data_IF_368483180546
#
_entry.id   IF_368483180546
#
_cell.length_a   1.000
_cell.length_b   1.000
_cell.length_c   1.000
_cell.angle_alpha   90.00
_cell.angle_beta   90.00
_cell.angle_gamma   90.00
#
_symmetry.space_group_name_H-M   'P 1'
#
loop_
_entity.id
_entity.type
_entity.pdbx_description
1 polymer ?
#
# COMPACT_ATOMS: atom_id res chain seq x y z
N UNK A 1 -5.33 21.94 -0.01
CA UNK A 1 -5.94 20.68 0.49
C UNK A 1 -4.94 19.27 0.87
N UNK A 2 -4.33 19.16 1.91
CA UNK A 2 -3.63 17.80 2.06
C UNK A 2 -4.26 16.55 1.43
N UNK A 3 -3.41 15.79 1.15
CA UNK A 3 -4.68 14.56 0.43
C UNK A 3 -4.64 13.26 1.79
N UNK A 4 -3.84 13.52 3.02
CA UNK A 4 -4.09 12.66 4.04
C UNK A 4 -3.12 11.56 3.76
N UNK A 5 -3.03 10.49 4.75
CA UNK A 5 -2.39 9.48 4.66
C UNK A 5 -2.42 8.73 3.84
N UNK A 6 -1.50 8.46 2.52
CA UNK A 6 -2.14 7.63 1.37
C UNK A 6 -0.97 6.22 1.85
N UNK A 7 -0.21 5.87 2.95
CA UNK A 7 0.19 4.65 3.21
C UNK A 7 0.83 4.46 4.72
N UNK A 8 0.66 3.83 5.53
CA UNK A 8 1.26 3.81 6.84
C UNK A 8 1.19 2.34 7.47
N UNK A 9 2.21 2.47 8.69
CA UNK A 9 2.21 1.39 9.30
C UNK A 9 2.17 1.68 11.00
N UNK A 10 1.49 0.88 11.71
CA UNK A 10 1.40 1.30 13.49
C UNK A 10 2.64 0.42 13.96
N UNK A 11 2.58 0.79 15.03
CA UNK A 11 3.40 -0.03 15.74
C UNK A 11 3.30 -1.27 16.54
N UNK A 12 1.89 -1.79 16.23
CA UNK A 12 1.49 -3.26 16.32
C UNK A 12 1.64 -3.96 15.24
N UNK A 13 2.32 -3.29 13.95
CA UNK A 13 2.62 -3.71 12.29
C UNK A 13 1.40 -4.11 12.22
N UNK A 14 -0.19 -3.29 12.07
CA UNK A 14 -1.10 -2.99 10.97
C UNK A 14 -0.14 -1.88 9.79
N UNK A 15 -0.40 -2.49 8.54
CA UNK A 15 -0.49 -1.56 7.27
C UNK A 15 -1.53 -1.27 7.09
N UNK A 16 -1.90 0.10 6.33
CA UNK A 16 -3.07 0.23 5.47
C UNK A 16 -2.80 1.26 4.62
N UNK A 17 -2.85 0.69 3.40
CA UNK A 17 -2.87 2.04 1.60
C UNK A 17 -3.69 2.33 1.40
N UNK A 18 -3.89 3.35 0.63
CA UNK A 18 -4.68 3.70 -0.73
C UNK A 18 -4.17 3.55 -1.69
N UNK A 19 -5.25 3.35 -2.46
CA UNK A 19 -5.13 3.55 -3.88
C UNK A 19 -6.35 4.33 -4.36
N UNK A 20 -6.16 4.87 -5.78
CA UNK A 20 -7.45 5.57 -6.52
C UNK A 20 -8.37 4.59 -6.94
N UNK A 21 -9.23 4.58 -7.17
CA UNK A 21 -10.71 3.55 -7.71
C UNK A 21 -11.61 4.44 -7.91
N UNK A 22 -12.14 4.34 -9.79
CA UNK A 22 -12.94 5.55 -10.46
C UNK A 22 -14.40 4.80 -10.12
N UNK A 23 -14.50 3.70 -10.09
CA UNK A 23 -15.62 2.63 -9.49
C UNK A 23 -16.18 3.18 -7.99
N UNK A 24 -15.72 3.98 -7.60
CA UNK A 24 -16.21 4.25 -5.71
C UNK A 24 -16.99 4.95 -6.05
N UNK A 25 -17.79 4.85 -4.87
CA UNK A 25 -19.13 5.49 -5.02
C UNK A 25 -19.62 6.07 -3.43
N UNK A 26 -19.83 7.41 -2.69
CA UNK A 26 -19.91 7.92 -1.71
C UNK A 26 -21.33 8.13 -1.36
N UNK A 27 -21.79 8.07 -2.06
CA UNK A 27 -23.82 8.27 -2.45
C UNK A 27 -23.83 9.48 -1.30
N UNK A 28 -24.73 9.34 -0.71
CA UNK A 28 -25.41 10.58 -0.22
C UNK A 28 -25.40 9.85 1.69
N UNK A 29 -24.66 10.38 2.91
CA UNK A 29 -25.36 10.35 4.19
C UNK A 29 -26.30 10.55 4.48
N UNK A 30 -27.23 9.66 5.58
CA UNK A 30 -28.33 10.46 6.32
C UNK A 30 -27.64 11.23 7.42
N UNK A 31 -28.23 12.38 8.32
CA UNK A 31 -28.12 13.06 9.21
C UNK A 31 -27.63 11.55 10.71
N UNK A 32 -28.33 10.78 10.51
CA UNK A 32 -28.18 9.88 11.76
C UNK A 32 -27.20 8.53 11.69
N UNK A 33 -26.33 9.03 10.60
CA UNK A 33 -25.19 7.86 10.04
C UNK A 33 -24.07 8.45 10.34
N UNK A 34 -23.12 8.09 11.26
CA UNK A 34 -21.58 8.34 11.24
C UNK A 34 -20.74 8.24 10.56
N UNK A 35 -19.97 9.62 9.77
CA UNK A 35 -19.33 9.91 8.55
C UNK A 35 -17.81 9.99 8.71
N UNK A 36 -16.85 9.33 7.89
CA UNK A 36 -15.51 9.23 8.00
C UNK A 36 -15.47 10.17 6.20
N UNK A 37 -14.49 11.02 6.69
CA UNK A 37 -14.05 11.33 4.92
C UNK A 37 -13.06 10.26 4.63
N UNK A 38 -13.09 9.93 3.66
CA UNK A 38 -12.14 9.11 2.51
C UNK A 38 -10.78 9.05 2.68
N UNK A 39 -10.17 10.01 3.07
CA UNK A 39 -8.97 10.48 2.90
C UNK A 39 -7.81 10.54 4.31
N UNK A 40 -9.02 9.98 5.22
CA UNK A 40 -8.42 9.79 6.66
C UNK A 40 -8.44 8.60 7.06
N UNK A 41 -9.39 7.86 6.50
CA UNK A 41 -9.67 6.25 6.48
C UNK A 41 -8.30 5.30 6.89
N UNK A 42 -7.02 5.64 6.39
CA UNK A 42 -6.04 4.41 6.38
C UNK A 42 -5.34 5.83 8.65
N UNK A 43 -5.78 6.71 8.51
CA UNK A 43 -5.18 6.81 10.00
C UNK A 43 -5.88 6.69 11.37
N UNK A 44 -7.45 6.91 10.58
CA UNK A 44 -8.88 5.99 11.64
C UNK A 44 -8.14 4.68 11.99
N UNK A 45 -7.94 3.37 10.88
CA UNK A 45 -7.76 2.51 10.66
C UNK A 45 -6.19 1.87 11.88
N UNK A 46 -5.23 3.00 11.42
CA UNK A 46 -3.57 2.91 11.95
C UNK A 46 -4.34 3.05 13.43
N UNK A 47 -4.93 4.08 13.77
CA UNK A 47 -4.79 4.56 15.63
C UNK A 47 -5.64 3.78 16.48
N UNK A 48 -6.64 3.10 15.30
CA UNK A 48 -7.74 2.12 15.99
C UNK A 48 -7.84 1.07 16.28
N UNK A 49 -6.42 0.30 15.68
CA UNK A 49 -7.02 -1.45 15.58
C UNK A 49 -5.09 -1.79 15.46
N UNK A 50 -5.21 -3.16 16.47
CA UNK A 50 -3.62 -3.59 16.28
C UNK A 50 -3.53 -4.56 14.64
N UNK A 51 -4.79 -5.55 14.14
CA UNK A 51 -5.25 -6.54 13.92
C UNK A 51 -6.36 -6.06 12.93
N UNK A 52 -5.96 -6.97 11.57
CA UNK A 52 -7.01 -7.02 10.47
C UNK A 52 -8.72 -7.40 10.91
N UNK A 53 -8.48 -8.49 12.12
CA UNK A 53 -9.87 -9.06 12.05
C UNK A 53 -10.44 -8.25 13.23
N UNK A 54 -9.37 -7.30 14.27
CA UNK A 54 -9.97 -6.11 15.10
C UNK A 54 -10.52 -5.08 14.15
N UNK A 55 -10.21 -4.65 13.00
CA UNK A 55 -10.37 -3.57 12.54
C UNK A 55 -11.58 -4.16 11.52
N UNK A 56 -11.65 -5.31 10.94
CA UNK A 56 -12.92 -5.60 10.49
C UNK A 56 -14.12 -6.08 11.23
N UNK A 57 -14.03 -6.58 12.49
CA UNK A 57 -15.34 -6.58 13.30
C UNK A 57 -15.66 -5.46 13.54
N UNK A 58 -14.73 -4.54 13.78
CA UNK A 58 -15.29 -3.01 14.28
C UNK A 58 -16.09 -2.30 12.82
N UNK A 59 -15.38 -2.36 11.57
CA UNK A 59 -15.93 -1.88 10.54
C UNK A 59 -17.57 -2.69 10.24
N UNK A 60 -17.29 -4.03 10.64
CA UNK A 60 -19.09 -4.22 10.89
C UNK A 60 -20.13 -3.96 11.62
N UNK A 61 -19.10 -3.99 12.68
CA UNK A 61 -20.12 -3.82 14.16
C UNK A 61 -20.77 -2.01 14.12
N UNK A 62 -19.76 -1.52 13.71
CA UNK A 62 -20.09 -0.34 13.52
C UNK A 62 -20.14 0.55 12.62
N UNK A 63 -21.22 0.29 11.64
CA UNK A 63 -20.85 0.81 9.83
C UNK A 63 -20.41 2.05 9.92
N UNK A 64 -19.84 2.79 8.88
CA UNK A 64 -19.27 4.22 9.00
C UNK A 64 -19.36 4.11 7.44
N UNK A 65 -19.75 5.30 7.16
CA UNK A 65 -20.80 6.26 5.88
C UNK A 65 -19.49 6.77 5.28
N UNK A 66 -18.98 6.73 4.40
CA UNK A 66 -17.92 6.85 3.55
C UNK A 66 -17.85 8.20 2.73
N UNK A 67 -17.08 9.16 2.92
CA UNK A 67 -17.83 10.45 2.23
C UNK A 67 -16.52 11.21 1.63
N UNK A 68 -16.68 11.92 0.51
CA UNK A 68 -15.65 12.61 0.02
C UNK A 68 -15.59 14.28 -0.69
N UNK A 69 -14.89 15.16 0.52
CA UNK A 69 -15.32 16.68 0.45
C UNK A 69 -14.06 16.82 -0.27
N UNK A 70 -14.32 17.47 -1.68
CA UNK A 70 -13.45 18.58 -2.42
C UNK A 70 -12.50 17.08 -3.57
N UNK A 71 -12.89 16.47 -3.40
CA UNK A 71 -12.28 14.80 -3.86
C UNK A 71 -12.66 14.09 -5.35
N UNK A 72 -12.32 14.44 -6.35
CA UNK A 72 -13.15 13.86 -7.58
C UNK A 72 -12.87 12.69 -8.02
N UNK A 73 -11.84 12.11 -7.19
CA UNK A 73 -11.26 10.56 -7.25
C UNK A 73 -11.94 9.67 -6.26
N UNK A 74 -12.67 8.51 -6.80
CA UNK A 74 -12.57 7.39 -5.45
C UNK A 74 -11.44 6.80 -5.03
N UNK A 75 -11.93 6.04 -3.98
CA UNK A 75 -10.56 5.23 -3.85
C UNK A 75 -11.05 4.67 -3.00
N UNK A 76 -10.37 2.76 -2.38
CA UNK A 76 -10.25 2.13 -2.13
C UNK A 76 -8.96 2.06 -1.26
N UNK A 77 -8.96 0.65 -0.20
CA UNK A 77 -7.75 0.73 0.71
C UNK A 77 -7.48 -1.06 0.83
N UNK A 78 -6.43 -1.15 1.50
CA UNK A 78 -5.82 -2.17 1.88
C UNK A 78 -5.22 -2.10 3.15
N UNK A 79 -5.74 -3.12 3.83
CA UNK A 79 -5.02 -3.25 5.34
C UNK A 79 -4.69 -4.82 5.91
N UNK A 80 -2.89 -4.86 6.17
CA UNK A 80 -2.47 -5.95 6.63
C UNK A 80 -2.01 -6.13 7.39
N UNK A 81 -2.01 -7.42 8.24
CA UNK A 81 -1.22 -7.59 9.64
C UNK A 81 0.14 -8.29 9.82
N UNK A 82 0.79 -8.76 10.74
CA UNK A 82 1.61 -9.54 10.69
C UNK A 82 1.38 -10.87 10.71
N UNK A 83 0.24 -11.23 10.75
CA UNK A 83 -0.04 -12.95 10.65
C UNK A 83 0.08 -13.29 9.55
N UNK A 84 -0.54 -12.19 8.40
CA UNK A 84 -0.36 -12.13 6.88
C UNK A 84 -1.52 -11.84 6.42
N UNK A 85 -2.63 -11.73 7.57
CA UNK A 85 -4.11 -11.34 6.87
C UNK A 85 -4.49 -10.14 6.06
N UNK A 86 -5.02 -10.15 5.40
CA UNK A 86 -5.20 -8.98 4.37
C UNK A 86 -6.74 -8.36 4.19
N UNK A 87 -7.12 -7.09 4.21
CA UNK A 87 -8.07 -6.92 3.84
C UNK A 87 -8.65 -6.10 2.56
N UNK A 88 -9.30 -6.30 1.66
CA UNK A 88 -9.43 -5.17 0.73
C UNK A 88 -10.64 -4.23 0.84
N UNK A 89 -10.83 -3.27 1.09
CA UNK A 89 -11.63 -2.21 0.79
C UNK A 89 -11.99 -1.41 0.11
N UNK A 90 -13.78 -1.25 -1.33
CA UNK A 90 -13.95 -0.88 -1.82
C UNK A 90 -15.52 -0.02 -0.91
N UNK A 91 -15.85 1.63 -1.78
CA UNK A 91 -16.38 1.86 -1.54
C UNK A 91 -18.37 1.83 -2.44
N UNK A 92 -19.21 1.62 -1.58
CA UNK A 92 -20.41 1.40 -2.99
C UNK A 92 -21.47 2.40 -1.95
N UNK A 93 -22.14 3.17 -2.56
CA UNK A 93 -22.56 4.12 -2.26
C UNK A 93 -22.76 4.54 -0.64
N UNK A 94 -21.63 4.99 -0.20
CA UNK A 94 -20.84 5.50 1.07
C UNK A 94 -20.66 4.22 2.13
N UNK A 95 -21.09 2.92 1.67
CA UNK A 95 -20.46 1.82 2.18
C UNK A 95 -19.38 0.59 1.64
N UNK A 96 -19.25 0.53 3.49
CA UNK A 96 -17.83 -0.76 2.78
C UNK A 96 -18.21 -1.84 2.34
N UNK A 97 -17.80 -2.22 1.41
CA UNK A 97 -17.33 -3.95 0.71
C UNK A 97 -16.29 -3.88 1.43
N UNK A 98 -16.09 -5.19 2.16
CA UNK A 98 -14.79 -6.08 2.74
C UNK A 98 -14.68 -6.83 1.93
N UNK A 99 -13.57 -7.46 1.75
CA UNK A 99 -12.97 -9.00 0.57
C UNK A 99 -11.46 -8.82 1.62
N UNK A 100 -12.19 -9.89 2.42
CA UNK A 100 -10.89 -10.94 3.22
C UNK A 100 -9.85 -11.35 2.60
N UNK A 101 -8.97 -11.60 2.73
CA UNK A 101 -7.73 -12.59 2.07
C UNK A 101 -6.63 -12.76 3.06
N UNK A 102 -6.58 -14.25 2.60
CA UNK A 102 -4.92 -14.91 3.50
C UNK A 102 -3.69 -14.88 2.44
N UNK A 103 -2.91 -14.88 3.07
CA UNK A 103 -1.58 -14.73 1.95
C UNK A 103 -1.56 -14.02 1.47
N UNK A 104 -0.81 -13.99 0.39
CA UNK A 104 -0.31 -13.13 -0.86
C UNK A 104 -1.68 -12.76 -1.43
N UNK A 105 -1.51 -11.18 -1.05
CA UNK A 105 -2.57 -10.04 -1.45
C UNK A 105 -2.50 -8.88 -2.69
N UNK A 106 -3.00 -8.76 -3.60
CA UNK A 106 -2.67 -7.66 -4.73
C UNK A 106 -4.03 -6.95 -5.03
N UNK A 107 -3.57 -5.83 -4.69
CA UNK A 107 -4.47 -4.49 -4.97
C UNK A 107 -3.85 -3.59 -6.38
N UNK A 108 -4.45 -3.48 -6.99
CA UNK A 108 -4.38 -2.04 -7.98
C UNK A 108 -5.86 -1.32 -8.30
N UNK A 109 -5.44 0.12 -8.95
CA UNK A 109 -6.33 0.89 -8.90
C UNK A 109 -8.15 0.68 -9.75
N UNK A 110 -7.78 -0.15 -10.68
CA UNK A 110 -8.95 -0.41 -11.66
C UNK A 110 -8.94 -1.43 -12.55
N UNK A 111 -10.46 -2.25 -12.68
CA UNK A 111 -11.90 -2.30 -12.01
C UNK A 111 -11.57 -2.17 -10.70
N UNK A 112 -12.80 -2.41 -10.01
CA UNK A 112 -13.27 -3.07 -8.91
C UNK A 112 -12.84 -4.57 -8.84
N UNK A 113 -12.20 -4.43 -7.59
CA UNK A 113 -11.70 -5.45 -6.98
C UNK A 113 -12.14 -7.18 -7.65
N UNK A 114 -13.78 -7.48 -7.57
CA UNK A 114 -14.77 -8.26 -7.80
C UNK A 114 -14.14 -8.76 -9.38
N UNK A 115 -14.07 -7.45 -10.21
CA UNK A 115 -13.93 -7.46 -11.94
C UNK A 115 -12.61 -8.14 -12.14
N UNK A 116 -11.18 -6.97 -11.08
CA UNK A 116 -9.98 -7.56 -11.64
C UNK A 116 -9.90 -9.53 -10.86
N UNK A 117 -10.36 -9.69 -10.09
CA UNK A 117 -10.53 -11.42 -9.53
C UNK A 117 -10.67 -11.81 -10.96
N UNK A 118 -12.15 -11.27 -11.37
CA UNK A 118 -12.46 -12.62 -12.77
C UNK A 118 -11.61 -12.50 -13.80
N UNK A 119 -10.75 -11.15 -13.84
CA UNK A 119 -9.65 -11.06 -15.15
C UNK A 119 -8.79 -11.91 -14.75
N UNK A 120 -7.68 -11.90 -13.56
CA UNK A 120 -7.35 -12.66 -12.53
C UNK A 120 -7.24 -13.97 -12.94
N UNK A 121 -8.32 -14.79 -13.06
CA UNK A 121 -8.76 -16.05 -13.17
C UNK A 121 -8.26 -16.64 -14.63
N UNK A 122 -8.99 -15.71 -15.54
CA UNK A 122 -8.30 -15.90 -16.99
C UNK A 122 -7.01 -16.18 -17.44
N UNK A 123 -6.08 -15.35 -16.72
CA UNK A 123 -4.56 -15.06 -16.71
C UNK A 123 -4.33 -16.12 -16.01
N UNK A 124 -4.59 -16.70 -14.82
CA UNK A 124 -4.61 -18.16 -14.13
C UNK A 124 -4.49 -19.31 -14.81
N UNK A 125 -5.66 -19.43 -14.87
CA UNK A 125 -6.06 -20.39 -16.30
C UNK A 125 -4.58 -20.49 -17.31
N UNK A 126 -3.95 -19.45 -17.77
CA UNK A 126 -2.93 -19.08 -19.14
C UNK A 126 -1.45 -19.04 -18.60
N UNK A 127 -1.19 -20.09 -17.42
CA UNK A 127 -0.03 -20.21 -17.11
C UNK A 127 0.78 -18.22 -16.22
N UNK A 128 -0.04 -17.67 -15.94
CA UNK A 128 0.46 -16.05 -15.46
C UNK A 128 1.41 -16.43 -15.07
N UNK A 129 2.51 -16.80 -15.11
CA UNK A 129 4.22 -16.99 -14.46
C UNK A 129 4.76 -16.87 -15.56
N UNK A 130 4.24 -17.10 -16.48
CA UNK A 130 5.07 -17.62 -17.34
C UNK A 130 4.21 -16.25 -19.00
N UNK A 131 3.06 -15.13 -18.87
CA UNK A 131 2.20 -14.87 -19.64
C UNK A 131 1.85 -13.41 -19.21
N UNK A 132 2.57 -12.93 -18.44
CA UNK A 132 2.73 -11.74 -17.55
C UNK A 132 2.67 -10.57 -18.56
N UNK A 133 1.70 -9.59 -18.55
CA UNK A 133 1.17 -8.69 -19.45
C UNK A 133 2.07 -7.51 -19.34
N UNK A 134 2.20 -6.46 -20.52
CA UNK A 134 3.80 -5.45 -19.78
C UNK A 134 3.57 -4.46 -19.75
N UNK A 135 2.41 -3.69 -19.61
CA UNK A 135 1.95 -2.18 -20.31
C UNK A 135 1.79 -1.52 -18.47
N UNK A 136 1.54 -0.52 -18.63
CA UNK A 136 1.65 0.46 -17.41
C UNK A 136 -0.14 0.29 -16.57
N UNK A 137 -0.76 -0.55 -17.69
CA UNK A 137 -2.38 -0.45 -17.08
C UNK A 137 -2.59 -1.32 -15.87
N UNK A 138 -3.80 -0.65 -15.06
CA UNK A 138 -4.01 -1.21 -13.80
C UNK A 138 -3.79 -2.60 -13.83
N UNK A 139 -4.64 -3.16 -14.41
CA UNK A 139 -4.67 -4.54 -14.86
C UNK A 139 -3.54 -5.51 -15.13
N UNK A 140 -2.89 -4.82 -15.85
CA UNK A 140 -1.62 -5.36 -16.36
C UNK A 140 -0.63 -5.29 -14.96
N UNK A 141 -0.04 -4.27 -14.08
CA UNK A 141 0.37 -4.26 -12.84
C UNK A 141 -0.09 -5.19 -12.03
N UNK A 142 -1.51 -5.94 -12.27
CA UNK A 142 -2.10 -6.35 -11.32
C UNK A 142 -1.26 -8.23 -11.27
N UNK A 143 -1.80 -8.03 -12.85
CA UNK A 143 -1.27 -9.56 -13.25
C UNK A 143 0.71 -9.71 -13.01
N UNK A 144 1.12 -9.04 -13.59
CA UNK A 144 2.45 -8.80 -13.23
C UNK A 144 2.58 -9.05 -11.60
N UNK A 145 2.26 -7.96 -10.77
CA UNK A 145 2.05 -8.64 -9.10
C UNK A 145 2.14 -9.78 -8.76
N UNK A 146 0.99 -9.83 -9.07
CA UNK A 146 0.34 -11.72 -8.81
C UNK A 146 1.26 -12.61 -9.18
N UNK A 147 1.24 -12.64 -10.52
CA UNK A 147 2.87 -13.61 -11.30
C UNK A 147 3.99 -13.54 -10.35
N UNK A 148 4.33 -12.33 -10.22
CA UNK A 148 5.86 -12.44 -9.39
C UNK A 148 6.07 -13.15 -8.36
N UNK A 149 4.69 -12.57 -7.70
CA UNK A 149 4.45 -13.03 -5.91
C UNK A 149 4.04 -14.78 -6.08
N UNK A 150 3.99 -15.52 -7.14
CA UNK A 150 3.96 -16.78 -7.26
C UNK A 150 5.12 -17.60 -7.36
N UNK A 151 6.22 -16.79 -7.74
CA UNK A 151 7.82 -17.10 -8.13
C UNK A 151 8.89 -16.76 -7.22
N UNK A 152 8.30 -15.80 -6.35
CA UNK A 152 9.05 -15.47 -5.29
C UNK A 152 9.42 -15.95 -4.41
N UNK A 153 10.35 -16.82 -4.37
CA UNK A 153 11.08 -17.76 -3.10
C UNK A 153 10.39 -17.35 -1.62
N UNK A 154 9.76 -17.71 -1.23
CA UNK A 154 9.86 -17.52 0.73
C UNK A 154 11.13 -17.55 1.32
N UNK A 155 11.59 -18.67 0.75
CA UNK A 155 12.91 -18.94 1.51
C UNK A 155 14.59 -18.29 1.60
N UNK A 156 14.93 -18.23 2.67
CA UNK A 156 16.62 -18.30 2.14
C UNK A 156 17.35 -18.74 1.41
N UNK A 157 17.80 -17.81 0.24
CA UNK A 157 18.39 -18.64 -1.29
C UNK A 157 19.66 -18.07 -0.58
N UNK A 158 20.64 -19.62 -0.88
CA UNK A 158 22.00 -18.93 -0.94
C UNK A 158 23.02 -18.19 -1.81
N UNK A 159 22.09 -18.66 -2.99
CA UNK A 159 22.63 -17.48 -3.74
C UNK A 159 22.33 -15.93 -3.63
N UNK A 160 21.32 -15.36 -3.32
CA UNK A 160 20.49 -14.37 -3.32
C UNK A 160 21.37 -13.98 -2.24
N UNK A 161 21.32 -14.36 -0.88
CA UNK A 161 21.64 -14.04 0.29
C UNK A 161 23.07 -13.59 0.72
N UNK A 162 23.85 -13.97 -0.58
CA UNK A 162 24.93 -13.23 -0.50
C UNK A 162 25.59 -12.19 -0.95
N UNK A 163 24.36 -11.31 -1.54
CA UNK A 163 24.23 -10.24 -2.92
C UNK A 163 23.40 -9.20 -1.88
N UNK A 164 22.86 -9.05 -0.42
CA UNK A 164 22.47 -8.31 0.29
C UNK A 164 23.11 -8.13 1.52
N UNK A 165 23.23 -6.98 1.81
CA UNK A 165 23.47 -6.17 3.23
C UNK A 165 23.59 -6.94 4.35
N UNK A 166 24.84 -7.49 5.18
CA UNK A 166 24.98 -8.45 6.63
C UNK A 166 24.37 -9.92 5.72
N UNK A 167 24.57 -10.16 4.91
CA UNK A 167 23.45 -11.39 4.62
C UNK A 167 22.42 -11.58 5.55
N UNK A 168 21.38 -10.74 5.75
CA UNK A 168 20.31 -10.48 6.76
C UNK A 168 18.96 -11.60 6.02
N UNK A 169 18.44 -12.25 6.20
CA UNK A 169 17.21 -12.60 5.45
C UNK A 169 16.37 -12.11 5.23
N UNK A 170 15.85 -10.73 6.38
CA UNK A 170 14.80 -10.23 6.41
C UNK A 170 15.12 -8.56 5.08
N UNK A 171 16.43 -8.56 5.21
CA UNK A 171 16.98 -7.60 4.16
C UNK A 171 16.89 -8.21 2.51
N UNK A 172 16.93 -9.26 2.68
CA UNK A 172 16.78 -10.42 1.41
C UNK A 172 15.13 -10.27 0.99
N UNK A 173 14.31 -10.39 1.77
CA UNK A 173 12.73 -10.53 1.76
C UNK A 173 12.85 -9.25 1.35
N UNK A 174 13.27 -7.87 1.85
CA UNK A 174 12.43 -6.51 1.47
C UNK A 174 13.34 -6.49 0.14
N UNK A 175 14.54 -6.89 -0.26
CA UNK A 175 14.94 -5.97 -1.29
C UNK A 175 14.55 -6.70 -3.05
N UNK A 176 13.94 -8.20 -2.63
CA UNK A 176 13.42 -8.87 -3.20
C UNK A 176 11.57 -8.49 -3.64
N UNK A 177 10.97 -8.08 -2.66
CA UNK A 177 9.92 -7.19 -2.69
C UNK A 177 10.13 -6.11 -3.41
N UNK A 178 10.88 -5.21 -2.91
CA UNK A 178 11.35 -3.97 -3.65
C UNK A 178 11.71 -4.78 -5.55
N UNK A 179 12.40 -5.54 -5.42
CA UNK A 179 12.73 -5.17 -7.02
C UNK A 179 11.68 -5.72 -7.50
N UNK A 180 10.19 -6.45 -7.43
CA UNK A 180 9.07 -6.68 -7.71
C UNK A 180 8.50 -5.17 -7.65
N UNK A 181 8.24 -4.37 -6.96
CA UNK A 181 7.50 -3.06 -6.59
C UNK A 181 8.25 -2.03 -8.25
N UNK A 182 9.63 -2.33 -8.14
CA UNK A 182 10.12 -1.62 -9.34
C UNK A 182 9.92 -1.80 -10.68
N UNK A 183 9.09 -3.15 -10.91
CA UNK A 183 8.79 -4.04 -12.05
C UNK A 183 7.77 -3.59 -12.41
N UNK A 184 6.66 -2.96 -11.36
CA UNK A 184 5.69 -2.77 -11.16
C UNK A 184 5.15 -1.19 -11.77
N UNK A 185 6.29 -0.69 -11.12
CA UNK A 185 6.15 1.37 -11.24
C UNK A 185 6.42 1.57 -12.71
N UNK A 186 5.55 2.86 -13.07
CA UNK A 186 5.66 3.75 -14.12
C UNK A 186 6.62 4.39 -14.31
N UNK A 187 6.86 4.33 -16.06
CA UNK A 187 8.75 4.89 -15.93
C UNK A 187 8.14 7.10 -15.79
N UNK A 188 9.12 7.35 -15.47
CA UNK A 188 9.39 9.08 -14.89
C UNK A 188 9.25 9.51 -16.72
N UNK A 189 8.00 10.66 -16.03
CA UNK A 189 7.91 11.15 -17.42
C UNK A 189 6.78 10.82 -18.44
N UNK A 190 6.08 9.99 -18.17
CA UNK A 190 5.09 9.10 -18.84
C UNK A 190 3.86 9.23 -19.87
N UNK A 191 3.18 10.39 -18.86
CA UNK A 191 2.23 11.01 -18.29
C UNK A 191 2.22 12.00 -20.25
N UNK A 192 1.10 11.28 -21.02
CA UNK A 192 1.61 11.97 -22.48
C UNK A 192 -0.59 12.08 -22.33
N UNK A 193 -0.63 13.10 -23.63
CA UNK A 193 -1.95 13.86 -24.01
C UNK A 193 -2.79 12.52 -24.43
N UNK A 194 -1.97 11.33 -24.79
CA UNK A 194 -2.73 10.05 -25.13
C UNK A 194 -2.90 9.24 -24.62
N UNK A 195 -2.39 8.98 -23.44
CA UNK A 195 -2.19 8.05 -22.14
C UNK A 195 -2.75 9.13 -20.62
N UNK A 196 -3.24 10.45 -20.77
CA UNK A 196 -3.37 11.30 -18.95
C UNK A 196 -3.72 9.90 -17.53
N UNK A 197 -4.25 8.94 -18.10
CA UNK A 197 -4.44 8.11 -16.82
C UNK A 197 -2.87 7.49 -16.49
N UNK A 198 -1.73 7.31 -17.33
CA UNK A 198 -0.80 7.12 -17.20
C UNK A 198 0.52 7.64 -15.85
N UNK A 199 -0.43 7.53 -14.82
CA UNK A 199 0.73 8.93 -13.76
C UNK A 199 1.90 8.44 -13.33
N UNK A 200 3.30 9.08 -13.06
CA UNK A 200 4.29 8.79 -13.01
C UNK A 200 4.76 8.25 -11.69
N UNK A 201 5.43 6.98 -11.25
CA UNK A 201 5.64 6.73 -10.25
C UNK A 201 6.58 7.69 -9.27
N UNK A 202 6.17 7.96 -8.19
CA UNK A 202 6.76 8.91 -7.28
C UNK A 202 8.22 8.37 -6.42
N UNK A 203 7.50 7.51 -5.75
CA UNK A 203 7.86 6.78 -4.64
C UNK A 203 7.35 5.39 -4.40
N UNK A 204 8.03 4.29 -4.13
CA UNK A 204 7.55 2.76 -3.29
C UNK A 204 7.93 2.84 -1.85
N UNK A 205 6.93 2.50 -1.40
CA UNK A 205 6.89 1.95 0.12
C UNK A 205 6.58 0.38 0.35
N UNK A 206 8.00 -0.35 1.30
CA UNK A 206 7.69 -1.47 1.77
C UNK A 206 7.65 -1.21 3.44
N UNK A 207 6.63 -1.87 4.00
CA UNK A 207 6.67 -1.60 5.21
C UNK A 207 7.32 -3.88 5.96
N UNK A 208 8.31 -3.71 6.34
CA UNK A 208 8.61 -5.20 6.98
C UNK A 208 7.34 -5.37 8.64
N UNK A 209 6.30 -5.37 8.51
CA UNK A 209 5.62 -6.30 9.75
C UNK A 209 6.12 -6.81 10.73
N UNK A 210 7.03 -7.61 10.27
CA UNK A 210 7.33 -8.42 11.16
C UNK A 210 8.56 -7.98 12.54
N UNK A 211 9.34 -6.97 11.69
CA UNK A 211 10.50 -6.33 11.96
C UNK A 211 10.35 -4.78 12.48
N UNK A 212 8.82 -4.44 11.68
CA UNK A 212 8.45 -3.13 12.40
C UNK A 212 9.35 -1.88 11.59
N UNK A 213 10.05 -2.08 10.38
CA UNK A 213 10.57 -1.53 9.25
C UNK A 213 9.85 -0.66 8.49
N UNK A 214 9.75 0.21 7.95
CA UNK A 214 9.36 1.05 7.03
C UNK A 214 9.85 1.53 6.12
N UNK A 215 10.22 1.05 4.46
CA UNK A 215 11.27 1.32 3.55
C UNK A 215 10.61 2.21 3.14
N UNK A 216 11.32 3.23 2.09
CA UNK A 216 11.11 4.01 1.25
C UNK A 216 11.85 4.53 0.23
N UNK A 217 11.77 4.00 -1.35
CA UNK A 217 12.48 4.22 -2.42
C UNK A 217 11.76 5.45 -3.49
N UNK A 218 12.81 6.43 -3.79
CA UNK A 218 12.06 7.10 -4.05
C UNK A 218 12.46 7.48 -5.43
N UNK A 219 11.62 7.82 -6.48
CA UNK A 219 11.72 7.28 -7.69
C UNK A 219 12.94 8.80 -8.91
N UNK A 220 12.49 9.82 -7.69
CA UNK A 220 13.28 10.90 -8.22
C UNK A 220 14.16 11.30 -7.01
N UNK A 221 15.32 10.04 -6.30
CA UNK A 221 15.74 10.03 -5.92
C UNK A 221 17.42 8.74 -5.99
N UNK A 222 18.14 8.86 -6.20
CA UNK A 222 19.20 7.76 -6.13
C UNK A 222 19.52 6.47 -4.47
N UNK A 223 18.94 7.04 -3.83
CA UNK A 223 18.98 6.05 -2.56
C UNK A 223 17.53 6.28 -1.62
N UNK A 224 17.55 4.42 -1.08
CA UNK A 224 16.74 4.20 -0.73
C UNK A 224 17.21 4.57 1.36
N UNK A 225 15.83 4.73 1.54
CA UNK A 225 15.78 5.36 3.22
C UNK A 225 15.11 4.01 4.02
N UNK A 226 15.17 4.11 5.23
CA UNK A 226 14.09 3.51 6.36
C UNK A 226 14.14 4.03 7.26
N UNK A 227 12.90 3.71 7.89
CA UNK A 227 12.28 3.98 9.49
C UNK A 227 12.40 2.76 10.36
N UNK A 228 13.29 3.11 11.61
CA UNK A 228 12.71 1.49 12.26
C UNK A 228 11.88 1.54 13.57
N UNK A 229 10.81 1.62 13.69
CA UNK A 229 9.32 1.98 14.52
C UNK A 229 9.72 1.30 16.20
N UNK A 230 10.47 0.69 15.75
CA UNK A 230 10.77 -0.05 17.40
C UNK A 230 11.77 1.12 18.24
N UNK A 231 12.43 1.98 17.93
CA UNK A 231 13.57 3.16 17.79
C UNK A 231 12.68 4.26 17.71
N UNK A 232 11.40 4.70 17.86
CA UNK A 232 10.31 5.48 17.54
C UNK A 232 9.88 5.43 19.02
N UNK A 233 9.59 6.50 19.79
CA UNK A 233 9.01 6.88 21.34
C UNK A 233 7.64 7.55 20.66
N UNK A 234 6.93 7.20 20.58
CA UNK A 234 5.23 7.23 20.26
C UNK A 234 4.94 8.29 21.28
N UNK A 235 5.17 8.59 22.73
CA UNK A 235 4.26 9.25 23.94
C UNK A 235 5.04 10.44 23.50
N UNK A 236 6.21 11.17 22.60
CA UNK A 236 6.60 12.53 22.21
C UNK A 236 5.69 12.87 21.07
N UNK A 237 4.62 13.13 20.89
CA UNK A 237 3.61 13.65 19.96
C UNK A 237 4.29 13.95 18.53
N UNK A 238 3.23 14.94 18.05
CA UNK A 238 3.54 14.97 16.61
C UNK A 238 4.82 15.08 16.70
N UNK A 239 5.36 13.74 15.31
CA UNK A 239 6.68 14.35 14.49
C UNK A 239 6.45 14.08 13.28
N UNK A 240 7.61 15.06 12.56
CA UNK A 240 7.76 14.67 10.82
C UNK A 240 8.73 14.93 10.72
N UNK A 241 9.04 13.97 9.15
CA UNK A 241 10.69 13.87 8.06
C UNK A 241 9.66 14.12 6.77
N UNK A 242 10.48 15.39 6.34
CA UNK A 242 10.48 15.19 4.87
C UNK A 242 11.60 14.57 4.00
N UNK A 243 11.05 13.88 3.40
CA UNK A 243 11.58 13.13 2.12
C UNK A 243 11.61 13.70 0.70
N UNK A 244 10.85 15.16 1.13
CA UNK A 244 10.98 15.85 -0.55
C UNK A 244 11.40 17.26 -0.32
N UNK A 245 12.23 17.67 0.90
CA UNK A 245 12.65 18.95 1.33
C UNK A 245 14.20 19.49 0.23
N UNK A 246 14.00 18.83 -1.05
CA UNK A 246 15.65 18.64 -2.12
C UNK A 246 16.69 17.79 -1.48
N UNK A 247 16.56 17.21 -0.22
CA UNK A 247 17.95 16.53 0.00
C UNK A 247 18.08 14.93 0.15
N UNK A 248 18.99 14.66 -0.39
CA UNK A 248 19.10 12.92 -0.60
C UNK A 248 19.67 12.82 0.76
N UNK A 249 18.31 11.76 1.18
CA UNK A 249 19.16 10.62 2.16
C UNK A 249 18.93 9.61 2.14
N UNK A 250 19.36 8.93 2.41
CA UNK A 250 19.98 7.18 2.49
C UNK A 250 20.16 6.64 3.82
N UNK A 251 19.66 5.47 3.74
CA UNK A 251 20.04 4.69 5.27
C UNK A 251 18.97 4.65 6.57
N UNK A 252 19.13 4.70 7.63
CA UNK A 252 18.58 4.82 8.73
C UNK A 252 17.92 6.16 8.67
N UNK A 253 17.06 6.55 8.94
CA UNK A 253 16.83 7.98 8.87
C UNK A 253 15.76 8.15 10.65
N UNK A 254 15.47 7.16 11.12
CA UNK A 254 14.94 7.00 12.11
C UNK A 254 14.95 8.45 13.24
N UNK A 255 16.00 8.80 13.79
CA UNK A 255 16.29 9.57 14.14
C UNK A 255 16.47 11.10 13.46
N UNK A 256 15.74 11.30 12.52
CA UNK A 256 16.12 12.72 11.89
C UNK A 256 14.67 13.33 12.28
N UNK A 257 13.41 12.45 12.77
CA UNK A 257 12.18 13.15 12.92
C UNK A 257 11.97 14.60 13.57
N UNK A 258 11.99 15.81 13.54
CA UNK A 258 11.48 16.55 14.30
C UNK A 258 10.07 16.90 14.78
N UNK A 259 9.73 17.67 15.84
CA UNK A 259 8.23 17.97 16.52
C UNK A 259 8.04 18.79 15.12
N UNK A 260 6.22 18.80 15.21
CA UNK A 260 5.53 19.50 14.09
C UNK A 260 5.17 20.28 15.17
N UNK A 261 5.20 21.82 13.99
CA UNK A 261 5.02 23.01 14.77
C UNK A 261 3.61 23.92 14.76
#
# INVERSE_FOLDING_TARGET
MSPGPQSGMNEKGLQADLLYLGEAKYGKASPAEKTLEAKTFIQYVLDNFATVEEAEKALKSEPIHMISKGMHAGLHYMVTDRSGANMIIEIAEGKLKIYPKAGNAVMTNDPSYESMLKIYDYYKEKDLARNMPGSPHSVDRFMRAAGWLEQISPDKMDTVINLVPGKDFAMQVRMSVLSVMRTLSTPFAISTERNPENSTTLWRGISDLKNNIMMFDLAGSPSTVWVDLNKIDFSQGERALSLSDGEIKQGDVTRQFTPVQ
#
